data_IF_125761656872
#
_entry.id   IF_125761656872
#
_cell.length_a   1.000
_cell.length_b   1.000
_cell.length_c   1.000
_cell.angle_alpha   90.00
_cell.angle_beta   90.00
_cell.angle_gamma   90.00
#
_symmetry.space_group_name_H-M   'P 1'
#
loop_
_entity.id
_entity.type
_entity.pdbx_description
1 polymer ?
#
# COMPACT_ATOMS: atom_id res chain seq x y z
N UNK A 1 5.41 11.87 7.25
CA UNK A 1 4.29 12.45 7.33
C UNK A 1 3.20 11.20 8.23
N UNK A 2 2.65 11.69 8.91
CA UNK A 2 1.90 11.35 10.34
C UNK A 2 0.55 10.84 9.45
N UNK A 3 0.16 9.42 9.58
CA UNK A 3 -1.48 8.55 9.34
C UNK A 3 -2.35 8.11 10.50
N UNK A 4 -3.96 8.78 9.97
CA UNK A 4 -4.43 7.95 11.27
C UNK A 4 -5.27 6.64 10.21
N UNK A 5 -5.35 5.78 10.79
CA UNK A 5 -6.16 4.51 9.96
C UNK A 5 -7.01 3.85 10.46
N UNK A 6 -8.03 3.53 9.65
CA UNK A 6 -9.23 3.36 10.66
C UNK A 6 -9.62 2.10 9.91
N UNK A 7 -9.84 0.89 10.75
CA UNK A 7 -10.43 -0.24 9.80
C UNK A 7 -9.17 -1.17 9.24
N UNK A 8 -8.33 -0.91 9.49
CA UNK A 8 -6.81 -1.49 9.37
C UNK A 8 -7.03 -3.05 9.77
N UNK A 9 -6.86 -4.25 9.50
CA UNK A 9 -6.32 -5.64 9.69
C UNK A 9 -5.38 -5.54 10.58
N UNK A 10 -5.01 -6.78 11.58
CA UNK A 10 -3.62 -7.10 12.38
C UNK A 10 -2.76 -7.72 11.09
N UNK A 11 -3.12 -8.26 9.75
CA UNK A 11 -2.39 -8.88 8.84
C UNK A 11 -2.19 -7.57 8.03
N UNK A 12 -2.95 -6.23 8.12
CA UNK A 12 -2.26 -5.20 7.08
C UNK A 12 -1.38 -4.26 8.00
N UNK A 13 -1.51 -3.98 9.27
CA UNK A 13 -0.72 -3.50 10.77
C UNK A 13 0.66 -4.46 10.91
N UNK A 14 0.50 -5.56 10.57
CA UNK A 14 1.80 -5.65 10.45
C UNK A 14 3.21 -5.48 8.64
N UNK A 15 2.27 -5.70 7.81
CA UNK A 15 2.93 -5.32 6.75
C UNK A 15 3.00 -3.74 6.66
N UNK A 16 2.31 -2.89 7.45
CA UNK A 16 2.20 -1.36 7.23
C UNK A 16 3.62 -0.98 7.93
N UNK A 17 3.85 -1.55 9.18
CA UNK A 17 4.79 -1.21 10.18
C UNK A 17 6.15 -1.57 9.33
N UNK A 18 6.53 -2.76 8.73
CA UNK A 18 7.50 -3.01 7.83
C UNK A 18 8.26 -1.55 6.31
N UNK A 19 6.88 -0.65 6.27
CA UNK A 19 7.07 0.13 5.40
C UNK A 19 7.23 1.49 5.81
N UNK A 20 7.29 1.73 7.28
CA UNK A 20 7.19 3.09 7.65
C UNK A 20 8.38 3.88 7.11
N UNK A 21 9.53 2.96 7.53
CA UNK A 21 11.00 3.40 7.39
C UNK A 21 10.89 3.93 5.64
N UNK A 22 10.89 3.18 5.20
CA UNK A 22 10.96 3.11 3.14
C UNK A 22 10.26 4.64 2.99
N UNK A 23 8.89 4.53 3.62
CA UNK A 23 7.64 5.46 2.70
C UNK A 23 7.96 6.58 3.69
N UNK A 24 8.58 6.86 4.79
CA UNK A 24 8.22 8.24 5.83
C UNK A 24 7.39 8.36 6.46
N UNK A 25 6.70 7.49 6.90
CA UNK A 25 4.78 8.06 7.86
C UNK A 25 5.23 7.40 9.69
N UNK A 26 4.62 8.10 9.47
CA UNK A 26 4.12 7.27 11.31
C UNK A 26 2.60 7.50 11.32
N UNK A 27 2.36 6.06 12.47
CA UNK A 27 0.96 6.35 12.58
C UNK A 27 0.30 7.16 13.92
N UNK A 28 -0.36 7.57 13.99
CA UNK A 28 -0.97 8.72 14.54
C UNK A 28 -2.52 9.42 14.97
N UNK A 29 -3.28 9.59 16.06
CA UNK A 29 -4.22 9.98 15.79
C UNK A 29 -4.67 11.66 14.90
N UNK A 30 -3.50 12.18 15.10
CA UNK A 30 -3.74 13.24 14.63
C UNK A 30 -3.53 13.33 13.24
N UNK A 31 -3.09 12.34 12.45
CA UNK A 31 -2.88 12.37 11.39
C UNK A 31 -3.73 12.30 9.95
N UNK A 32 -3.38 12.04 9.00
CA UNK A 32 -4.12 12.23 7.44
C UNK A 32 -5.64 10.99 8.10
N UNK A 33 -6.74 11.24 8.21
CA UNK A 33 -7.76 9.97 8.17
C UNK A 33 -7.09 9.31 6.93
N UNK A 34 -7.50 7.68 7.08
CA UNK A 34 -7.76 7.22 5.81
C UNK A 34 -8.56 5.47 6.50
N UNK A 35 -9.52 5.47 5.43
CA UNK A 35 -10.41 4.29 6.04
C UNK A 35 -10.23 3.30 5.16
N UNK A 36 -10.27 2.31 5.62
CA UNK A 36 -9.96 0.87 5.74
C UNK A 36 -11.12 -0.09 5.50
N UNK A 37 -11.70 -0.70 4.10
CA UNK A 37 -12.84 -1.50 4.29
C UNK A 37 -12.26 -3.05 3.49
N UNK A 38 -12.70 -3.83 3.75
CA UNK A 38 -12.66 -5.41 3.06
C UNK A 38 -13.94 -5.06 1.83
N UNK A 39 -13.62 -5.18 0.57
CA UNK A 39 -14.59 -5.12 -0.36
C UNK A 39 -14.36 -7.28 -1.19
N UNK A 40 -15.30 -7.23 -2.10
CA UNK A 40 -15.90 -8.39 -2.77
C UNK A 40 -14.84 -8.59 -3.74
N UNK A 41 -14.46 -7.40 -4.83
CA UNK A 41 -13.13 -7.26 -5.52
C UNK A 41 -12.65 -6.10 -5.72
N UNK A 42 -11.25 -6.06 -6.06
CA UNK A 42 -10.61 -5.39 -6.99
C UNK A 42 -9.89 -4.25 -5.44
N UNK A 43 -9.59 -3.39 -6.07
CA UNK A 43 -8.96 -2.40 -5.32
C UNK A 43 -10.29 -0.99 -5.50
N UNK A 44 -10.40 -0.07 -4.94
CA UNK A 44 -10.74 1.27 -4.69
C UNK A 44 -10.06 2.37 -4.16
N UNK A 45 -9.97 3.51 -4.36
CA UNK A 45 -9.18 4.24 -3.66
C UNK A 45 -9.80 6.10 -3.83
N UNK A 46 -10.65 6.36 -2.94
CA UNK A 46 -11.13 7.77 -3.09
C UNK A 46 -10.86 8.80 -2.00
N UNK A 47 -10.60 9.93 -2.20
CA UNK A 47 -10.44 10.93 -1.50
C UNK A 47 -12.11 12.11 -1.13
N UNK A 48 -12.25 12.58 -0.35
CA UNK A 48 -12.73 13.17 0.01
C UNK A 48 -12.41 14.59 1.06
N UNK A 49 -12.98 15.31 0.60
CA UNK A 49 -12.69 16.76 1.39
C UNK A 49 -13.55 17.20 2.27
N UNK A 50 -13.30 17.24 4.03
CA UNK A 50 -14.27 17.28 4.87
C UNK A 50 -13.22 18.65 5.53
N UNK A 51 -14.06 19.73 5.59
CA UNK A 51 -13.91 21.21 5.94
C UNK A 51 -12.56 21.42 5.18
N UNK A 52 -10.98 21.60 5.99
CA UNK A 52 -10.01 21.84 5.57
C UNK A 52 -8.85 20.21 5.20
N UNK A 53 -9.66 19.41 5.51
CA UNK A 53 -8.93 18.00 5.40
C UNK A 53 -9.17 17.29 4.28
N UNK A 54 -8.48 16.66 3.70
CA UNK A 54 -8.88 15.21 2.58
C UNK A 54 -8.98 13.91 3.44
N UNK A 55 -9.68 13.38 3.63
CA UNK A 55 -9.82 11.84 4.07
C UNK A 55 -9.11 11.17 2.72
N UNK A 56 -9.27 9.86 3.06
CA UNK A 56 -8.98 8.98 1.96
C UNK A 56 -9.71 7.51 2.03
N UNK A 57 -10.49 7.63 1.48
CA UNK A 57 -11.18 5.72 1.50
C UNK A 57 -10.84 4.95 1.01
N UNK A 58 -9.99 3.75 1.02
CA UNK A 58 -9.43 2.34 0.73
C UNK A 58 -10.39 1.49 1.00
N UNK A 59 -11.16 0.54 -0.25
CA UNK A 59 -11.12 -0.55 -0.24
C UNK A 59 -10.44 -1.70 -1.24
N UNK A 60 -10.65 -2.78 -0.59
CA UNK A 60 -9.52 -4.26 -1.21
C UNK A 60 -10.42 -5.22 -1.12
N UNK A 61 -9.91 -6.66 -1.60
CA UNK A 61 -10.46 -7.96 -1.70
C UNK A 61 -9.52 -8.63 -1.34
N UNK A 62 -8.28 -8.04 -1.58
CA UNK A 62 -7.17 -9.30 -1.42
C UNK A 62 -5.52 -8.30 -0.66
N UNK A 63 -4.84 -8.86 0.20
CA UNK A 63 -3.99 -8.00 0.83
C UNK A 63 -2.98 -7.38 -0.53
N UNK A 64 -2.49 -8.13 -1.58
CA UNK A 64 -1.72 -7.09 -2.64
C UNK A 64 -2.08 -6.76 -2.86
N UNK A 65 -3.60 -5.76 -3.36
CA UNK A 65 -4.58 -5.28 -3.68
C UNK A 65 -4.47 -4.12 -2.89
N UNK A 66 -4.58 -3.91 -1.15
CA UNK A 66 -4.34 -3.02 -0.28
C UNK A 66 -3.12 -2.68 -0.18
N UNK A 67 -1.95 -3.32 -0.31
CA UNK A 67 -0.61 -2.33 -0.40
C UNK A 67 -0.41 -1.77 -1.72
N UNK A 68 -1.38 -2.75 -2.86
CA UNK A 68 -0.83 -1.14 -4.04
C UNK A 68 -1.80 0.02 -4.12
N UNK A 69 -3.05 -0.23 -3.50
CA UNK A 69 -4.09 0.84 -3.05
C UNK A 69 -3.64 2.15 -1.52
N UNK A 70 -2.81 1.79 -0.88
CA UNK A 70 -1.84 2.10 0.30
C UNK A 70 -0.69 3.23 -0.43
N UNK A 71 -0.31 2.14 -1.75
CA UNK A 71 0.93 3.00 -2.40
C UNK A 71 0.40 4.47 -2.73
N UNK A 72 -0.98 4.24 -4.07
CA UNK A 72 -1.54 5.29 -4.14
C UNK A 72 -1.65 6.43 -3.28
N UNK A 73 -2.66 5.81 -2.10
CA UNK A 73 -2.93 7.31 -1.33
C UNK A 73 -1.75 8.03 -0.32
N UNK A 74 -0.39 7.46 -0.37
CA UNK A 74 0.78 7.58 0.12
C UNK A 74 1.22 8.87 -1.09
N UNK A 75 1.07 8.55 -2.01
CA UNK A 75 1.91 9.15 -3.32
C UNK A 75 0.90 10.48 -3.28
N UNK A 76 -0.94 10.58 -3.32
CA UNK A 76 -1.67 11.52 -2.97
C UNK A 76 -1.42 12.60 -2.23
N UNK A 77 -1.41 11.69 -0.57
CA UNK A 77 -0.92 12.94 0.55
C UNK A 77 0.80 13.79 0.35
N UNK A 78 1.57 12.89 -0.07
CA UNK A 78 2.91 13.56 -0.60
C UNK A 78 2.56 14.75 -1.77
N UNK A 79 1.46 14.63 -2.58
CA UNK A 79 1.28 15.33 -3.40
C UNK A 79 0.30 16.25 -2.93
N UNK A 80 -0.18 16.89 -2.10
CA UNK A 80 -1.88 16.87 -1.55
C UNK A 80 -2.25 17.33 -2.06
N UNK A 81 -2.67 15.81 -3.27
CA UNK A 81 -4.00 15.57 -3.96
C UNK A 81 -5.24 15.58 -3.16
N UNK A 82 -6.36 16.09 -3.60
CA UNK A 82 -8.03 15.97 -2.96
C UNK A 82 -8.41 15.75 -4.03
N UNK A 83 -8.43 15.10 -5.00
CA UNK A 83 -9.22 14.74 -6.05
C UNK A 83 -8.86 12.87 -6.72
N UNK A 84 -8.96 12.01 -5.83
CA UNK A 84 -8.19 10.83 -5.83
C UNK A 84 -9.73 10.16 -6.11
N UNK A 85 -9.79 9.04 -7.65
CA UNK A 85 -10.60 8.00 -8.04
C UNK A 85 -10.29 6.90 -8.59
N UNK A 86 -9.45 6.04 -7.89
CA UNK A 86 -8.97 4.91 -8.93
C UNK A 86 -9.91 3.70 -8.45
N UNK A 87 -10.12 2.69 -9.24
CA UNK A 87 -10.92 1.69 -9.01
C UNK A 87 -9.83 0.76 -10.20
N UNK A 88 -9.93 -0.47 -9.80
CA UNK A 88 -8.43 -1.64 -9.84
C UNK A 88 -9.25 -2.82 -9.81
N UNK A 89 -8.93 -3.36 -10.67
CA UNK A 89 -9.10 -5.08 -10.63
C UNK A 89 -8.27 -5.94 -11.71
N UNK A 90 -7.27 -6.54 -10.85
CA UNK A 90 -6.65 -7.59 -10.87
C UNK A 90 -6.65 -7.97 -12.21
N UNK A 91 -6.45 -8.50 -13.38
CA UNK A 91 -6.04 -9.10 -14.27
C UNK A 91 -6.06 -10.54 -14.04
N UNK A 92 -4.69 -11.02 -13.37
CA UNK A 92 -4.36 -12.47 -12.87
C UNK A 92 -4.61 -12.36 -11.47
N UNK A 93 -5.15 -13.81 -11.62
CA UNK A 93 -4.60 -14.48 -9.75
C UNK A 93 -3.38 -14.04 -9.30
N UNK A 94 -2.38 -14.56 -9.90
CA UNK A 94 -0.95 -14.69 -9.24
C UNK A 94 -0.45 -13.74 -10.17
N UNK A 95 0.56 -13.09 -10.29
CA UNK A 95 1.38 -11.62 -10.88
C UNK A 95 2.60 -11.92 -9.75
N UNK A 96 3.72 -12.08 -10.67
CA UNK A 96 4.88 -12.01 -9.70
C UNK A 96 6.34 -12.01 -10.50
N UNK A 97 7.22 -11.91 -9.82
CA UNK A 97 8.52 -11.76 -10.34
C UNK A 97 9.77 -12.89 -9.97
N UNK A 98 10.64 -13.08 -10.78
CA UNK A 98 11.41 -14.34 -10.68
C UNK A 98 13.09 -13.44 -10.41
N UNK A 99 13.70 -14.12 -9.32
CA UNK A 99 14.94 -13.66 -8.96
C UNK A 99 15.93 -14.74 -9.14
N UNK A 100 16.86 -15.18 -9.73
CA UNK A 100 17.92 -15.63 -9.64
C UNK A 100 18.93 -15.46 -8.73
N UNK A 101 19.15 -16.25 -7.38
CA UNK A 101 19.82 -15.94 -6.74
C UNK A 101 21.15 -17.03 -6.98
N UNK A 102 21.37 -18.03 -7.65
CA UNK A 102 22.39 -19.22 -8.42
C UNK A 102 23.24 -18.65 -8.20
N UNK A 103 23.45 -17.37 -9.38
CA UNK A 103 25.13 -16.79 -9.79
C UNK A 103 25.47 -15.81 -9.10
N UNK A 104 26.59 -14.99 -9.95
CA UNK A 104 27.36 -14.27 -9.69
C UNK A 104 26.95 -12.56 -9.03
N UNK A 105 25.27 -12.40 -9.27
CA UNK A 105 24.64 -10.96 -8.73
C UNK A 105 23.79 -11.73 -7.59
N UNK A 106 24.18 -12.73 -6.71
CA UNK A 106 23.44 -12.89 -5.24
C UNK A 106 22.98 -11.21 -4.85
N UNK A 107 21.97 -11.38 -4.73
CA UNK A 107 21.38 -9.91 -3.98
C UNK A 107 21.61 -9.90 -2.34
N UNK A 108 21.95 -8.97 -1.30
CA UNK A 108 22.01 -8.71 -0.32
C UNK A 108 20.71 -9.18 0.49
N UNK A 109 20.97 -9.34 2.03
CA UNK A 109 19.67 -9.82 2.41
C UNK A 109 18.95 -8.34 2.60
N UNK A 110 19.68 -7.42 2.64
CA UNK A 110 18.60 -5.88 3.12
C UNK A 110 18.02 -5.38 0.94
N UNK A 111 18.48 -5.24 0.43
CA UNK A 111 18.52 -5.30 -0.51
C UNK A 111 17.12 -6.13 -1.39
N UNK A 112 17.11 -7.25 -0.78
CA UNK A 112 15.98 -8.47 -1.07
C UNK A 112 15.06 -7.97 -0.55
N UNK A 113 15.47 -7.47 0.98
CA UNK A 113 13.69 -7.17 1.68
C UNK A 113 13.51 -6.17 1.19
N UNK A 114 14.48 -5.20 0.71
CA UNK A 114 13.97 -3.85 0.17
C UNK A 114 13.14 -3.95 -1.37
N UNK A 115 13.53 -4.91 -2.36
CA UNK A 115 12.68 -5.26 -3.18
C UNK A 115 11.75 -5.77 -2.68
N UNK A 116 11.17 -6.70 -2.00
CA UNK A 116 9.87 -6.92 -1.22
C UNK A 116 8.99 -6.17 -1.19
N UNK A 117 9.38 -5.13 -0.37
CA UNK A 117 8.63 -3.89 0.24
C UNK A 117 8.11 -3.43 -1.28
N UNK A 118 9.11 -3.46 -2.23
CA UNK A 118 8.53 -2.42 -3.00
C UNK A 118 7.30 -2.66 -4.46
N UNK A 119 8.22 -4.51 -4.37
CA UNK A 119 7.19 -5.09 -5.17
C UNK A 119 5.53 -5.29 -4.57
N UNK A 120 5.34 -5.20 -3.22
CA UNK A 120 4.47 -5.03 -2.03
C UNK A 120 3.33 -3.97 -2.68
N UNK A 121 4.07 -3.01 -2.72
CA UNK A 121 3.09 -2.08 -3.44
C UNK A 121 2.77 -1.62 -4.67
N UNK A 122 3.82 -2.22 -5.59
CA UNK A 122 2.84 -2.68 -6.97
C UNK A 122 1.86 -3.90 -7.16
N UNK A 123 1.37 -4.29 -5.95
CA UNK A 123 0.70 -5.39 -5.12
C UNK A 123 0.68 -6.63 -5.91
N UNK A 124 2.23 -6.76 -6.48
CA UNK A 124 2.49 -8.10 -7.25
C UNK A 124 2.34 -8.80 -5.58
N UNK A 125 2.09 -10.11 -6.24
CA UNK A 125 1.67 -11.59 -5.49
C UNK A 125 2.81 -12.55 -5.03
N UNK A 126 3.62 -12.53 -5.83
CA UNK A 126 4.81 -13.51 -5.53
C UNK A 126 6.27 -13.29 -5.79
N UNK A 127 7.23 -13.92 -4.96
CA UNK A 127 8.95 -13.82 -5.70
C UNK A 127 8.87 -15.21 -5.39
N UNK A 128 9.67 -15.68 -6.72
CA UNK A 128 10.12 -16.75 -7.21
C UNK A 128 11.58 -17.40 -7.16
#
# INVERSE_FOLDING_TARGET
>A
MKLHLTGATDEVMKGLLELESMLDFSLSADGVPIFIEKAENGLRVNSKVVGEKTEYHVTYSRIPEFFRAFAIVINAVKTNSSDISVNETAAFENCGISVDLSRNAVLKVSAFKDMIRRIALMGLTSVI
#
